data_IF_692450038913
#
_entry.id   IF_692450038913
#
_cell.length_a   1.000
_cell.length_b   1.000
_cell.length_c   1.000
_cell.angle_alpha   90.00
_cell.angle_beta   90.00
_cell.angle_gamma   90.00
#
_symmetry.space_group_name_H-M   'P 1'
#
loop_
_entity.id
_entity.type
_entity.pdbx_description
1 polymer ?
#
# COMPACT_ATOMS: atom_id res chain seq x y z
N UNK A 1 13.17 3.81 -6.69
CA UNK A 1 12.67 2.97 -5.44
C UNK A 1 11.17 3.41 -5.56
N UNK A 2 10.02 2.94 -5.94
CA UNK A 2 8.87 3.88 -5.53
C UNK A 2 7.97 3.51 -4.50
N UNK A 3 7.56 3.97 -3.59
CA UNK A 3 7.08 2.88 -1.97
C UNK A 3 5.75 3.78 -2.48
N UNK A 4 4.94 2.80 -1.72
CA UNK A 4 3.13 2.60 -1.42
C UNK A 4 2.85 4.29 -1.28
N UNK A 5 3.28 5.01 -0.42
CA UNK A 5 2.83 6.70 0.10
C UNK A 5 3.34 7.54 -0.85
N UNK A 6 4.26 6.97 -1.56
CA UNK A 6 4.62 8.10 -2.87
C UNK A 6 3.23 8.15 -3.86
N UNK A 7 3.00 6.75 -4.19
CA UNK A 7 1.71 6.49 -5.10
C UNK A 7 0.63 7.11 -4.46
N UNK A 8 0.13 7.12 -3.37
CA UNK A 8 -0.86 7.43 -2.68
C UNK A 8 -0.59 9.59 -2.85
N UNK A 9 0.48 9.86 -2.61
CA UNK A 9 0.61 11.15 -2.83
C UNK A 9 0.50 11.41 -4.91
N UNK A 10 0.58 10.77 -5.56
CA UNK A 10 0.57 10.93 -7.11
C UNK A 10 -0.88 10.83 -7.23
N UNK A 11 -1.54 10.25 -7.01
CA UNK A 11 -2.97 9.93 -7.46
C UNK A 11 -3.82 10.49 -6.71
N UNK A 12 -3.24 11.53 -5.16
CA UNK A 12 -4.12 12.32 -4.54
C UNK A 12 -4.54 11.19 -3.29
N UNK A 13 -4.66 9.98 -3.25
CA UNK A 13 -5.51 9.03 -2.14
C UNK A 13 -5.01 9.19 -0.87
N UNK A 14 -5.99 9.60 0.31
CA UNK A 14 -5.71 9.10 1.78
C UNK A 14 -5.78 7.81 2.00
N UNK A 15 -5.25 7.88 3.08
CA UNK A 15 -5.05 6.38 4.25
C UNK A 15 -6.65 6.04 4.19
N UNK A 16 -7.47 6.84 4.60
CA UNK A 16 -8.96 6.79 4.38
C UNK A 16 -9.47 5.77 3.48
N UNK A 17 -9.07 6.57 2.31
CA UNK A 17 -9.65 5.94 0.94
C UNK A 17 -9.08 4.93 0.80
N UNK A 18 -7.74 4.49 0.93
CA UNK A 18 -6.80 3.68 0.71
C UNK A 18 -7.40 2.25 1.04
N UNK A 19 -7.88 2.57 2.79
CA UNK A 19 -8.38 1.29 3.66
C UNK A 19 -10.32 1.12 3.41
N UNK A 20 -10.81 1.96 2.44
CA UNK A 20 -11.94 1.93 2.14
C UNK A 20 -11.82 0.62 0.64
N UNK A 21 -10.88 1.00 0.31
CA UNK A 21 -10.69 0.25 -1.25
C UNK A 21 -10.22 -0.89 -0.56
N UNK A 22 -9.26 -1.28 0.14
CA UNK A 22 -9.08 -2.64 0.51
C UNK A 22 -9.67 -3.09 1.30
N UNK A 23 -11.01 -2.74 1.96
CA UNK A 23 -12.03 -2.72 2.89
C UNK A 23 -11.10 -3.42 4.20
N UNK A 24 -10.27 -2.40 4.58
CA UNK A 24 -9.79 -2.52 5.84
C UNK A 24 -9.69 -1.67 6.94
N UNK A 25 -9.56 -1.77 8.43
CA UNK A 25 -8.95 -1.05 9.02
C UNK A 25 -7.84 -0.07 9.18
N UNK A 26 -8.04 1.51 9.69
CA UNK A 26 -7.08 2.44 9.41
C UNK A 26 -5.81 1.90 9.85
N UNK A 27 -5.67 1.03 11.25
CA UNK A 27 -4.48 0.49 11.91
C UNK A 27 -3.49 -0.18 10.85
N UNK A 28 -4.23 -1.38 10.43
CA UNK A 28 -3.59 -2.02 9.16
C UNK A 28 -3.02 -1.26 7.97
N UNK A 29 -3.68 -0.06 7.52
CA UNK A 29 -2.99 0.70 6.26
C UNK A 29 -2.23 1.31 7.19
N UNK A 30 -1.76 1.95 8.39
CA UNK A 30 -0.72 2.53 8.72
C UNK A 30 0.47 1.26 8.93
N UNK A 31 0.16 0.01 9.40
CA UNK A 31 0.66 -1.10 9.11
C UNK A 31 1.61 -1.17 7.84
N UNK A 32 1.07 -0.82 6.66
CA UNK A 32 1.02 -1.25 5.72
C UNK A 32 2.33 -0.07 5.12
N UNK A 33 1.87 1.05 5.82
CA UNK A 33 2.99 2.22 4.94
C UNK A 33 4.03 2.19 6.41
N UNK A 34 4.71 1.10 7.36
CA UNK A 34 5.54 0.98 7.92
C UNK A 34 6.37 -0.07 7.25
N UNK A 35 7.41 0.54 6.61
CA UNK A 35 9.00 -0.20 6.48
C UNK A 35 9.08 -0.99 7.40
N UNK A 36 8.91 -0.99 8.94
CA UNK A 36 9.83 -1.66 10.09
C UNK A 36 8.58 -3.03 10.33
N UNK A 37 7.42 -2.91 9.83
CA UNK A 37 6.41 -3.94 9.93
C UNK A 37 6.60 -5.22 8.84
N UNK A 38 6.70 -6.26 8.87
CA UNK A 38 6.90 -7.38 8.18
C UNK A 38 5.52 -7.57 7.49
N UNK A 39 4.82 -6.15 6.84
CA UNK A 39 3.59 -6.32 5.83
C UNK A 39 3.90 -7.14 4.99
N UNK A 40 2.78 -8.43 4.97
CA UNK A 40 3.25 -9.25 4.43
C UNK A 40 2.98 -8.82 2.59
N UNK A 41 4.09 -9.49 1.62
CA UNK A 41 4.09 -9.18 0.33
C UNK A 41 2.50 -9.22 -0.29
N UNK A 42 1.81 -9.85 0.01
CA UNK A 42 0.33 -9.76 -0.37
C UNK A 42 -0.38 -8.82 0.17
N UNK A 43 -0.18 -8.20 1.31
CA UNK A 43 -1.07 -6.48 1.49
C UNK A 43 -0.50 -5.90 0.59
N UNK A 44 0.66 -5.60 0.69
CA UNK A 44 1.50 -5.08 -0.36
C UNK A 44 0.78 -4.51 -1.95
N UNK A 45 0.97 -5.73 -1.93
CA UNK A 45 0.41 -6.13 -3.36
C UNK A 45 -1.13 -5.13 -3.89
N UNK A 46 -2.08 -6.03 -3.00
CA UNK A 46 -3.08 -5.68 -2.60
C UNK A 46 -3.16 -4.31 -2.74
N UNK A 47 -2.67 -3.49 -1.74
CA UNK A 47 -2.82 -2.23 -2.01
C UNK A 47 -2.29 -1.32 -3.08
N UNK A 48 -1.08 -1.84 -3.80
CA UNK A 48 -0.86 -1.42 -5.28
C UNK A 48 -1.89 -1.90 -6.28
N UNK A 49 -2.26 -2.87 -6.02
CA UNK A 49 -3.60 -3.25 -7.09
C UNK A 49 -4.66 -2.48 -6.75
N UNK A 50 -5.01 -1.70 -5.58
CA UNK A 50 -6.37 -1.01 -5.23
C UNK A 50 -6.01 0.24 -5.50
N UNK A 51 -4.74 0.60 -5.84
CA UNK A 51 -4.31 1.96 -6.89
C UNK A 51 -3.95 1.87 -8.23
N UNK A 52 -4.19 0.62 -8.98
CA UNK A 52 -4.16 0.38 -10.19
C UNK A 52 -2.97 -0.15 -10.69
N UNK A 53 -1.97 -0.48 -10.17
CA UNK A 53 -0.21 -0.57 -10.24
C UNK A 53 -0.53 -1.92 -9.90
N UNK A 54 0.73 -3.03 -10.88
CA UNK A 54 1.30 -4.00 -10.27
C UNK A 54 2.83 -3.70 -9.51
N UNK A 55 2.82 -4.29 -8.16
CA UNK A 55 3.98 -4.60 -7.65
C UNK A 55 4.70 -5.49 -8.60
N UNK A 56 6.20 -5.00 -8.99
CA UNK A 56 7.49 -5.72 -9.32
C UNK A 56 8.78 -5.69 -8.16
N UNK A 57 8.29 -7.22 -7.59
CA UNK A 57 9.78 -7.29 -6.51
C UNK A 57 10.68 -8.26 -7.10
N UNK A 58 11.79 -7.73 -7.35
CA UNK A 58 13.22 -8.62 -7.94
C UNK A 58 13.91 -8.40 -6.04
N UNK A 59 14.31 -9.35 -6.16
CA UNK A 59 15.56 -9.82 -5.24
C UNK A 59 16.73 -9.91 -6.16
N UNK A 60 17.94 -8.97 -5.84
CA UNK A 60 19.10 -9.32 -6.05
C UNK A 60 19.91 -9.62 -5.15
#
# INVERSE_FOLDING_TARGET
MATLQNEMIRQGVRKSELARRLNVHMPQVDRLLDPRHSSKIEAIEAAFRSLGKRLNISVA
#
